data_IF_219206940128
#
_entry.id   IF_219206940128
#
_cell.length_a   1.000
_cell.length_b   1.000
_cell.length_c   1.000
_cell.angle_alpha   90.00
_cell.angle_beta   90.00
_cell.angle_gamma   90.00
#
_symmetry.space_group_name_H-M   'P 1'
#
loop_
_entity.id
_entity.type
_entity.pdbx_description
1 polymer ?
#
# COMPACT_ATOMS: atom_id res chain seq x y z
N UNK A 1 25.65 3.34 -6.21
CA UNK A 1 24.82 2.34 -5.72
C UNK A 1 23.40 3.41 -5.40
N UNK A 2 22.18 3.10 -6.10
CA UNK A 2 20.75 3.81 -5.84
C UNK A 2 20.39 3.09 -4.78
N UNK A 3 19.71 3.78 -4.21
CA UNK A 3 19.11 3.65 -2.20
C UNK A 3 17.30 3.88 -2.64
N UNK A 4 17.01 3.19 -1.92
CA UNK A 4 15.73 3.20 -1.98
C UNK A 4 14.85 3.66 -0.56
N UNK A 5 13.94 4.17 -0.66
CA UNK A 5 13.14 3.92 0.50
C UNK A 5 11.18 3.54 0.16
N UNK A 6 10.79 2.43 0.66
CA UNK A 6 9.46 1.90 -0.06
C UNK A 6 8.58 1.43 0.88
N UNK A 7 7.55 2.92 1.35
CA UNK A 7 6.52 2.75 1.93
C UNK A 7 5.34 1.36 1.61
N UNK A 8 5.66 0.23 2.72
CA UNK A 8 5.14 -1.22 2.42
C UNK A 8 3.96 -1.08 3.99
N UNK A 9 2.33 -1.51 3.49
CA UNK A 9 1.56 -1.83 4.40
C UNK A 9 1.29 -3.62 3.88
N UNK A 10 2.18 -3.82 3.25
CA UNK A 10 2.19 -5.38 3.14
C UNK A 10 1.31 -5.83 2.11
N UNK A 11 0.48 -5.01 1.80
CA UNK A 11 -0.67 -4.82 0.70
C UNK A 11 -0.02 -5.77 -0.66
N UNK A 12 -0.81 -5.57 -1.61
CA UNK A 12 -0.33 -6.54 -2.76
C UNK A 12 0.38 -5.20 -3.34
N UNK A 13 -0.15 -3.64 -3.74
CA UNK A 13 0.36 -3.14 -4.60
C UNK A 13 1.66 -2.29 -3.73
N UNK A 14 1.80 -2.42 -2.49
CA UNK A 14 3.11 -2.05 -1.51
C UNK A 14 4.63 -2.67 -2.14
N UNK A 15 3.89 -4.30 -1.89
CA UNK A 15 4.80 -5.83 -1.71
C UNK A 15 5.32 -5.76 -3.50
N UNK A 16 4.19 -5.07 -4.51
CA UNK A 16 4.84 -5.46 -6.10
C UNK A 16 5.85 -4.31 -5.78
N UNK A 17 5.52 -3.18 -5.16
CA UNK A 17 6.14 -1.79 -5.69
C UNK A 17 7.84 -2.00 -5.34
N UNK A 18 7.89 -2.51 -3.92
CA UNK A 18 8.74 -2.93 -3.10
C UNK A 18 9.82 -4.29 -4.71
N UNK A 19 9.49 -5.13 -4.64
CA UNK A 19 9.76 -5.66 -6.03
C UNK A 19 9.81 -5.35 -7.21
N UNK A 20 9.37 -4.16 -7.54
CA UNK A 20 9.92 -3.71 -8.90
C UNK A 20 10.99 -3.24 -8.79
N UNK A 21 11.23 -2.29 -7.45
CA UNK A 21 12.09 -1.47 -7.14
C UNK A 21 13.22 -2.16 -7.22
N UNK A 22 13.50 -3.36 -6.34
CA UNK A 22 14.53 -4.06 -6.47
C UNK A 22 15.10 -4.97 -7.29
N UNK A 23 13.78 -5.63 -8.02
CA UNK A 23 14.50 -6.00 -8.96
C UNK A 23 14.83 -5.67 -10.43
N UNK A 24 13.37 -4.49 -10.79
CA UNK A 24 13.31 -4.07 -12.04
C UNK A 24 14.11 -3.06 -12.32
N UNK A 25 14.12 -2.09 -11.03
CA UNK A 25 14.68 -0.34 -10.84
C UNK A 25 16.06 -0.56 -10.30
N UNK A 26 16.27 -1.99 -9.73
CA UNK A 26 17.65 -2.51 -9.62
C UNK A 26 18.35 -1.61 -8.60
N UNK A 27 17.50 -0.99 -7.34
CA UNK A 27 18.05 -0.23 -6.22
C UNK A 27 18.41 -1.56 -5.43
N UNK A 28 20.43 -1.14 -5.13
CA UNK A 28 21.39 -2.30 -4.51
C UNK A 28 20.89 -1.89 -2.47
N UNK A 29 20.51 -0.99 -2.17
CA UNK A 29 20.14 -0.55 -0.74
C UNK A 29 18.62 -0.53 -0.54
N UNK A 30 17.65 -1.10 0.06
CA UNK A 30 16.38 -1.05 0.27
C UNK A 30 15.89 -0.73 1.78
N UNK A 31 15.58 0.34 1.93
CA UNK A 31 14.45 0.60 3.26
C UNK A 31 12.89 0.08 3.22
N UNK A 32 11.97 -0.90 3.92
CA UNK A 32 10.99 -0.81 3.40
C UNK A 32 10.16 -0.16 5.09
N UNK A 33 9.58 0.84 4.89
CA UNK A 33 9.42 1.50 5.71
C UNK A 33 7.62 1.08 5.97
N UNK A 34 7.24 1.05 7.42
CA UNK A 34 5.88 0.57 7.41
C UNK A 34 5.30 1.47 8.62
N UNK A 35 4.03 1.72 8.38
CA UNK A 35 4.01 2.74 9.77
C UNK A 35 2.55 1.75 10.48
N UNK A 36 2.51 1.97 11.91
CA UNK A 36 1.87 1.89 12.56
C UNK A 36 0.79 3.20 12.98
N UNK A 37 -0.43 3.57 12.63
CA UNK A 37 -1.16 4.39 12.45
C UNK A 37 -2.51 4.16 13.41
N UNK A 38 -2.54 2.84 14.17
CA UNK A 38 -3.57 2.14 15.05
C UNK A 38 -5.26 1.37 13.73
N UNK A 39 -4.42 0.95 12.37
CA UNK A 39 -5.34 0.47 11.85
C UNK A 39 -5.69 -1.13 12.49
N UNK A 40 -7.00 -1.69 12.33
CA UNK A 40 -7.38 -2.81 12.77
C UNK A 40 -6.65 -4.21 12.02
N UNK A 41 -5.76 -4.05 10.86
CA UNK A 41 -5.43 -4.92 10.25
C UNK A 41 -3.76 -4.72 10.86
N UNK A 42 -2.84 -3.97 11.19
CA UNK A 42 -1.81 -4.05 11.82
C UNK A 42 -0.99 -5.33 12.05
N UNK A 43 -1.75 -6.44 12.80
CA UNK A 43 -0.92 -7.57 12.93
C UNK A 43 -0.70 -8.14 11.41
N UNK A 44 -1.65 -8.06 10.67
CA UNK A 44 -0.94 -8.73 9.51
C UNK A 44 -0.69 -7.90 8.49
N UNK A 45 -0.69 -6.70 8.43
CA UNK A 45 -0.05 -5.95 7.67
C UNK A 45 1.57 -5.75 8.25
N UNK A 46 1.80 -5.62 9.29
CA UNK A 46 3.24 -5.52 10.02
C UNK A 46 4.13 -7.01 9.77
N UNK A 47 3.22 -7.69 9.80
CA UNK A 47 3.84 -9.43 9.70
C UNK A 47 4.20 -9.46 8.08
N UNK A 48 3.20 -8.97 7.21
CA UNK A 48 3.67 -9.43 5.81
C UNK A 48 4.96 -8.00 4.98
N UNK A 49 4.31 -6.86 5.82
CA UNK A 49 5.69 -5.79 5.30
C UNK A 49 7.08 -6.27 6.20
N UNK A 50 7.24 -6.81 6.82
CA UNK A 50 8.43 -7.65 7.20
C UNK A 50 8.89 -8.76 6.82
N UNK A 51 8.38 -9.77 6.29
CA UNK A 51 8.83 -11.16 5.28
C UNK A 51 8.79 -10.47 4.04
N UNK A 52 7.92 -9.12 3.59
CA UNK A 52 8.55 -8.88 2.24
C UNK A 52 10.01 -8.21 2.00
N UNK A 53 10.28 -7.26 3.02
CA UNK A 53 11.62 -6.97 3.89
C UNK A 53 12.44 -7.90 3.76
N UNK A 54 12.81 -9.25 4.57
CA UNK A 54 13.10 -10.07 4.72
C UNK A 54 13.65 -10.51 3.30
N UNK A 55 12.49 -10.97 2.55
CA UNK A 55 12.57 -11.62 1.16
C UNK A 55 13.72 -10.90 0.20
N UNK A 56 13.80 -9.33 -0.12
CA UNK A 56 14.22 -8.75 -0.45
C UNK A 56 15.60 -7.92 -0.22
N UNK A 57 15.97 -8.75 1.41
CA UNK A 57 17.49 -8.33 1.69
C UNK A 57 17.15 -6.59 2.16
N UNK A 58 16.09 -6.56 2.84
CA UNK A 58 16.02 -4.57 2.86
C UNK A 58 15.97 -5.07 4.46
N UNK A 59 16.14 -3.65 4.72
CA UNK A 59 16.08 -2.75 6.11
C UNK A 59 14.63 -3.12 6.33
N UNK A 60 14.02 -3.46 7.57
CA UNK A 60 12.89 -2.90 8.03
C UNK A 60 12.87 -1.79 9.32
N UNK A 61 12.12 -1.12 8.56
CA UNK A 61 11.78 0.56 9.76
C UNK A 61 10.54 0.78 10.00
N UNK A 62 10.03 0.80 11.46
CA UNK A 62 8.59 1.27 11.39
C UNK A 62 8.50 2.46 12.38
N UNK A 63 7.55 3.16 11.41
CA UNK A 63 7.28 4.63 12.17
C UNK A 63 5.48 4.46 12.99
N UNK A 64 5.75 5.07 14.33
CA UNK A 64 4.22 4.35 15.10
C UNK A 64 3.35 5.96 14.56
N UNK A 65 2.64 6.59 14.50
CA UNK A 65 1.67 7.34 14.77
C UNK A 65 0.14 6.80 14.93
N UNK A 66 -0.10 6.27 16.15
CA UNK A 66 -0.58 6.08 16.94
C UNK A 66 -2.35 7.64 17.05
N UNK A 67 -1.77 8.83 16.93
CA UNK A 67 -2.43 9.66 17.05
C UNK A 67 -3.80 9.67 16.10
N UNK A 68 -3.11 9.44 14.61
CA UNK A 68 -3.97 9.01 13.71
C UNK A 68 -5.28 8.36 14.07
N UNK A 69 -5.41 7.45 14.68
CA UNK A 69 -6.66 6.78 15.16
C UNK A 69 -7.53 7.62 16.57
N UNK A 70 -7.18 8.26 17.36
CA UNK A 70 -7.38 9.12 18.09
C UNK A 70 -8.81 10.12 17.15
N UNK A 71 -8.22 10.82 16.17
CA UNK A 71 -8.83 11.71 15.34
C UNK A 71 -9.65 10.94 13.92
N UNK A 72 -8.94 9.50 13.61
CA UNK A 72 -9.62 9.22 12.95
C UNK A 72 -11.17 8.65 12.66
N UNK A 73 -12.41 8.69 12.30
CA UNK A 73 -13.69 7.88 12.01
C UNK A 73 -13.45 6.79 11.20
N UNK A 74 -12.28 6.50 10.26
CA UNK A 74 -12.35 5.59 9.55
C UNK A 74 -12.53 3.86 10.03
N UNK A 75 -13.52 3.65 9.19
CA UNK A 75 -13.53 1.85 9.40
C UNK A 75 -12.22 1.34 9.05
N UNK A 76 -10.78 1.93 8.89
CA UNK A 76 -9.83 1.31 8.90
C UNK A 76 -9.37 1.20 9.93
N UNK A 77 -9.82 2.22 11.22
CA UNK A 77 -9.14 2.25 12.53
C UNK A 77 -10.63 1.97 13.77
N UNK A 78 -11.54 1.85 13.41
CA UNK A 78 -12.87 2.36 14.60
C UNK A 78 -13.29 0.37 14.23
N UNK A 79 -13.55 -0.25 14.95
CA UNK A 79 -14.50 -1.52 14.97
C UNK A 79 -15.92 -1.13 15.00
N UNK A 80 -16.47 -0.81 13.58
CA UNK A 80 -17.94 -0.52 13.13
C UNK A 80 -18.65 -1.92 12.12
N UNK A 81 -19.66 -1.97 12.08
CA UNK A 81 -20.44 -2.54 11.00
C UNK A 81 -19.57 -2.47 9.94
N UNK A 82 -19.61 -3.54 9.22
CA UNK A 82 -18.46 -3.17 7.81
C UNK A 82 -19.74 -4.15 6.57
N UNK A 83 -20.16 -3.21 5.77
CA UNK A 83 -20.89 -3.70 4.86
C UNK A 83 -20.62 -4.83 3.79
N UNK A 84 -21.51 -5.94 3.38
CA UNK A 84 -21.23 -7.18 2.71
C UNK A 84 -21.09 -6.60 1.52
N UNK A 85 -20.28 -6.35 0.96
CA UNK A 85 -19.79 -6.02 -1.05
C UNK A 85 -20.34 -7.13 -1.96
N UNK A 86 -21.54 -7.01 -2.80
CA UNK A 86 -21.57 -8.13 -3.47
C UNK A 86 -20.49 -7.42 -4.84
N UNK A 87 -20.54 -8.64 -5.86
CA UNK A 87 -19.78 -7.80 -7.16
C UNK A 87 -20.53 -6.53 -7.99
N UNK A 88 -21.87 -6.36 -7.64
CA UNK A 88 -22.68 -5.72 -8.46
C UNK A 88 -22.13 -3.99 -7.72
N UNK A 89 -22.09 -4.09 -6.26
CA UNK A 89 -21.73 -3.05 -5.82
C UNK A 89 -20.44 -2.50 -6.20
N UNK A 90 -19.53 -3.51 -6.68
CA UNK A 90 -17.79 -3.16 -7.22
C UNK A 90 -18.20 -2.04 -8.48
N UNK A 91 -18.97 -1.78 -9.31
CA UNK A 91 -19.82 -0.81 -10.24
C UNK A 91 -19.24 0.85 -9.87
N UNK A 92 -19.83 1.13 -8.50
CA UNK A 92 -19.41 2.12 -8.15
C UNK A 92 -19.50 2.39 -6.46
N UNK A 93 -17.55 2.23 -6.06
CA UNK A 93 -17.86 2.22 -4.82
C UNK A 93 -16.88 3.49 -4.15
N UNK A 94 -17.33 4.49 -4.91
CA UNK A 94 -17.48 6.57 -4.36
C UNK A 94 -17.39 5.98 -2.64
N UNK A 95 -18.69 6.00 -2.65
CA UNK A 95 -19.70 6.40 -1.09
C UNK A 95 -19.22 5.24 0.36
N UNK A 96 -18.81 3.90 -0.29
CA UNK A 96 -17.99 2.97 0.11
C UNK A 96 -16.54 3.30 0.80
N UNK A 97 -16.02 3.89 -0.53
CA UNK A 97 -14.60 3.75 -0.37
C UNK A 97 -13.86 5.07 0.93
N UNK A 98 -15.35 6.24 0.79
CA UNK A 98 -14.98 7.14 1.86
C UNK A 98 -15.28 6.51 3.16
N UNK A 99 -15.83 5.57 3.70
CA UNK A 99 -15.65 5.02 5.22
C UNK A 99 -14.00 4.64 5.62
N UNK A 100 -13.48 4.56 4.23
CA UNK A 100 -12.14 4.17 5.13
C UNK A 100 -11.04 4.98 4.36
N UNK A 101 -11.51 5.97 4.42
CA UNK A 101 -10.78 7.26 4.26
C UNK A 101 -10.48 7.99 5.88
N UNK A 102 -8.68 7.61 5.78
CA UNK A 102 -8.28 8.44 7.09
C UNK A 102 -7.73 9.97 6.51
N UNK A 103 -7.93 10.66 7.19
CA UNK A 103 -8.07 12.50 7.16
C UNK A 103 -6.04 12.44 6.65
N UNK A 104 -5.64 12.96 5.59
CA UNK A 104 -4.36 13.55 5.38
C UNK A 104 -3.15 12.56 5.47
N UNK A 105 -3.92 11.15 5.64
CA UNK A 105 -3.22 10.07 5.75
C UNK A 105 -1.61 9.88 5.37
N UNK A 106 -1.42 10.00 3.84
CA UNK A 106 -0.81 9.78 2.78
C UNK A 106 0.01 10.68 2.75
N UNK A 107 -0.21 11.91 2.44
CA UNK A 107 0.46 13.08 3.03
C UNK A 107 1.74 13.22 4.32
N UNK A 108 1.17 12.51 5.75
CA UNK A 108 1.82 12.94 6.81
C UNK A 108 2.64 11.32 6.48
N UNK A 109 2.27 10.66 5.86
CA UNK A 109 3.04 9.40 5.19
C UNK A 109 4.55 9.40 4.79
N UNK A 110 4.32 10.66 3.91
CA UNK A 110 5.23 11.14 2.25
C UNK A 110 6.14 12.31 3.49
N UNK A 111 5.74 13.00 4.39
CA UNK A 111 6.26 14.07 5.11
C UNK A 111 7.08 12.87 5.81
N UNK A 112 6.60 12.07 6.96
CA UNK A 112 7.57 11.60 7.43
C UNK A 112 9.00 10.77 6.87
N UNK A 113 8.12 10.42 5.94
CA UNK A 113 9.20 9.50 5.04
C UNK A 113 10.89 10.53 4.65
N UNK A 114 10.33 11.60 4.06
CA UNK A 114 10.75 12.60 3.78
C UNK A 114 11.83 13.12 5.06
N UNK A 115 11.55 13.16 5.81
CA UNK A 115 12.18 13.38 7.22
C UNK A 115 12.98 12.25 7.49
N UNK A 116 12.57 10.98 7.48
CA UNK A 116 13.67 10.42 7.30
C UNK A 116 15.24 10.09 5.81
N UNK A 117 15.02 10.37 5.00
CA UNK A 117 15.63 10.22 4.07
C UNK A 117 16.75 11.71 4.35
N UNK A 118 16.29 12.61 4.69
CA UNK A 118 16.78 14.05 5.28
C UNK A 118 18.14 13.57 6.22
N UNK A 119 17.19 12.90 7.29
CA UNK A 119 18.21 12.12 8.63
C UNK A 119 19.08 11.31 8.18
N UNK A 120 19.06 10.68 7.03
CA UNK A 120 19.95 10.17 7.03
C UNK A 120 21.25 10.25 6.09
N UNK A 121 20.45 11.24 5.03
CA UNK A 121 21.54 11.66 4.13
C UNK A 121 22.31 13.16 5.09
N UNK A 122 21.74 13.85 6.10
CA UNK A 122 22.61 14.48 7.05
C UNK A 122 23.85 13.80 7.27
N UNK A 123 23.05 12.46 8.12
CA UNK A 123 24.12 11.84 8.86
C UNK A 123 25.70 10.96 8.21
N UNK A 124 24.87 10.10 7.20
CA UNK A 124 25.46 9.15 6.60
C UNK A 124 25.85 9.86 4.66
N UNK A 125 25.87 11.07 4.26
CA UNK A 125 25.70 11.47 3.55
C UNK A 125 25.17 10.55 1.77
N UNK A 126 24.09 9.47 2.60
CA UNK A 126 23.74 8.77 1.15
C UNK A 126 21.88 9.65 0.75
N UNK A 127 22.16 9.30 -0.46
CA UNK A 127 20.43 9.99 -0.81
C UNK A 127 19.77 9.04 -1.10
N UNK A 128 18.78 8.73 -0.91
CA UNK A 128 17.66 7.31 -1.11
C UNK A 128 16.05 8.47 -1.70
N UNK A 129 15.83 7.55 -2.79
CA UNK A 129 14.36 7.96 -3.47
C UNK A 129 13.31 7.07 -2.93
N UNK A 130 12.11 7.53 -2.73
CA UNK A 130 11.08 7.23 -2.31
C UNK A 130 10.58 6.81 -2.95
N UNK A 131 9.61 5.83 -2.82
CA UNK A 131 8.53 4.98 -3.44
C UNK A 131 7.41 4.81 -2.64
N UNK A 132 6.07 4.57 -3.04
CA UNK A 132 4.55 4.42 -2.93
C UNK A 132 4.05 3.72 -4.10
N UNK A 133 3.34 2.87 -3.16
CA UNK A 133 2.35 1.76 -4.25
C UNK A 133 0.87 2.51 -4.43
N UNK A 134 1.03 3.65 -5.18
CA UNK A 134 -0.47 4.23 -5.35
C UNK A 134 -0.59 3.59 -6.80
N UNK A 135 -1.77 3.40 -7.13
CA UNK A 135 -2.15 2.63 -8.60
C UNK A 135 -3.34 3.53 -8.61
N UNK A 136 -3.83 3.21 -10.25
CA UNK A 136 -4.94 3.75 -10.66
C UNK A 136 -5.75 3.37 -10.30
N UNK A 137 -7.12 4.36 -9.46
CA UNK A 137 -8.04 4.33 -8.75
C UNK A 137 -9.00 4.32 -9.67
N UNK A 138 -9.21 5.17 -10.95
CA UNK A 138 -10.16 5.17 -11.40
C UNK A 138 -10.94 7.12 -11.09
N UNK A 139 -12.07 6.99 -11.19
CA UNK A 139 -13.19 8.22 -10.97
C UNK A 139 -12.97 8.66 -9.67
N UNK A 140 -12.68 7.39 -8.59
CA UNK A 140 -13.02 7.22 -7.07
C UNK A 140 -11.61 7.08 -6.60
N UNK A 141 -10.46 7.82 -6.92
CA UNK A 141 -9.56 8.02 -6.25
C UNK A 141 -9.43 8.90 -5.02
N UNK A 142 -8.33 8.33 -4.39
CA UNK A 142 -8.49 9.40 -3.04
C UNK A 142 -7.55 10.56 -3.26
N UNK A 143 -8.12 11.70 -3.17
CA UNK A 143 -7.33 13.09 -3.21
C UNK A 143 -5.90 13.03 -3.21
N UNK A 144 -5.58 12.32 -2.31
CA UNK A 144 -3.98 12.15 -1.58
C UNK A 144 -3.37 10.48 -2.61
N UNK A 145 -4.16 10.00 -3.45
CA UNK A 145 -3.30 9.32 -4.44
C UNK A 145 -3.14 9.52 -5.62
N UNK A 146 -3.06 10.58 -5.97
CA UNK A 146 -3.69 11.45 -7.39
C UNK A 146 -1.95 11.19 -7.83
N UNK A 147 -1.61 11.49 -9.48
CA UNK A 147 -0.54 12.11 -10.07
C UNK A 147 -0.28 13.61 -9.88
N UNK A 148 -1.12 13.85 -9.19
CA UNK A 148 -0.91 16.00 -9.36
C UNK A 148 -0.62 15.69 -7.62
N UNK A 149 -1.35 15.03 -6.43
CA UNK A 149 -0.83 14.84 -5.11
C UNK A 149 1.30 14.55 -5.48
N UNK A 150 0.67 13.60 -6.07
CA UNK A 150 2.60 12.98 -6.08
C UNK A 150 3.53 14.18 -7.16
N UNK A 151 3.45 14.97 -7.49
CA UNK A 151 3.58 16.13 -8.21
C UNK A 151 3.93 17.27 -6.71
N UNK A 152 3.12 17.64 -6.08
CA UNK A 152 3.04 18.78 -5.46
C UNK A 152 3.28 18.41 -3.92
N UNK A 153 3.58 17.31 -3.54
CA UNK A 153 4.77 16.68 -2.28
C UNK A 153 5.83 16.61 -3.07
N UNK A 154 6.39 16.32 -4.24
CA UNK A 154 7.49 16.66 -4.78
C UNK A 154 7.99 17.77 -4.62
N UNK A 155 6.91 18.73 -5.23
CA UNK A 155 7.37 20.12 -5.04
C UNK A 155 7.66 20.56 -3.48
N UNK A 156 6.92 20.67 -2.89
CA UNK A 156 7.06 20.38 -1.06
C UNK A 156 8.52 20.17 -0.81
N UNK A 157 8.98 19.09 -1.21
CA UNK A 157 10.04 18.51 -0.87
C UNK A 157 11.41 19.18 -1.35
N UNK A 158 11.02 20.31 -2.26
CA UNK A 158 12.08 20.82 -3.14
C UNK A 158 12.41 22.14 -2.17
N UNK A 159 11.08 22.73 -1.76
CA UNK A 159 11.23 23.64 -0.64
C UNK A 159 11.99 23.49 1.03
N UNK A 160 11.20 22.50 1.12
CA UNK A 160 11.42 22.16 2.62
C UNK A 160 12.38 21.04 3.46
N UNK A 161 12.92 20.51 2.04
CA UNK A 161 14.17 19.92 2.47
C UNK A 161 15.84 20.70 2.07
N UNK A 162 17.06 19.89 2.88
CA UNK A 162 17.96 20.62 2.37
C UNK A 162 18.84 19.84 1.22
N UNK A 163 18.11 19.06 0.58
CA UNK A 163 18.15 18.28 -0.52
C UNK A 163 17.09 17.92 -1.69
N UNK A 164 17.12 17.84 -2.51
CA UNK A 164 15.71 17.64 -3.68
C UNK A 164 15.47 15.78 -3.74
N UNK A 165 14.81 15.44 -2.84
CA UNK A 165 14.42 14.06 -2.51
C UNK A 165 13.22 13.19 -3.29
N UNK A 166 13.23 12.32 -4.16
CA UNK A 166 12.26 12.02 -5.36
C UNK A 166 11.55 10.82 -4.66
N UNK A 167 10.01 11.43 -4.89
CA UNK A 167 8.61 10.57 -4.27
C UNK A 167 8.36 10.33 -5.90
N UNK A 168 8.57 8.90 -6.02
CA UNK A 168 8.01 8.20 -7.00
C UNK A 168 6.94 6.85 -6.95
N UNK A 169 5.75 7.22 -7.52
CA UNK A 169 4.49 6.06 -7.81
C UNK A 169 4.54 5.37 -8.88
N UNK A 170 5.83 4.72 -9.10
CA UNK A 170 5.66 3.59 -10.62
C UNK A 170 4.33 2.76 -10.84
N UNK A 171 3.12 2.74 -10.04
CA UNK A 171 2.23 1.52 -10.38
C UNK A 171 1.22 2.87 -10.65
N UNK A 172 1.26 4.10 -10.31
CA UNK A 172 -0.03 5.14 -10.46
C UNK A 172 -0.97 5.03 -11.85
N UNK A 173 -0.57 4.73 -12.69
CA UNK A 173 -1.47 4.49 -13.99
C UNK A 173 -1.74 3.22 -14.07
N UNK A 174 -1.42 2.33 -13.31
CA UNK A 174 -1.60 0.82 -13.65
C UNK A 174 -3.15 0.22 -13.24
N UNK A 175 -3.86 -0.71 -13.37
CA UNK A 175 -4.86 -1.36 -12.96
C UNK A 175 -4.65 -2.34 -12.03
N UNK A 176 -5.50 -3.13 -11.28
CA UNK A 176 -5.03 -3.51 -9.62
C UNK A 176 -4.55 -5.25 -10.56
N UNK A 177 -5.54 -5.32 -11.89
CA UNK A 177 -4.48 -6.41 -12.49
C UNK A 177 -3.33 -6.68 -13.01
N UNK A 178 -3.14 -5.36 -13.68
CA UNK A 178 -2.09 -5.95 -14.34
C UNK A 178 -0.62 -5.65 -13.05
N UNK A 179 -1.55 -4.60 -12.05
CA UNK A 179 -0.58 -4.92 -10.85
C UNK A 179 -0.26 -6.58 -10.47
N UNK A 180 -0.90 -7.48 -10.05
CA UNK A 180 -1.21 -8.28 -10.12
C UNK A 180 -0.13 -9.65 -10.89
N UNK A 181 -0.38 -9.29 -12.04
CA UNK A 181 0.21 -9.92 -13.33
C UNK A 181 2.05 -9.85 -13.27
N UNK A 182 2.15 -8.16 -13.16
CA UNK A 182 3.12 -7.54 -12.29
C UNK A 182 4.37 -8.39 -11.16
N UNK A 183 3.27 -8.68 -10.60
CA UNK A 183 4.06 -8.91 -9.29
C UNK A 183 4.37 -10.51 -9.47
N UNK A 184 3.09 -11.09 -9.96
CA UNK A 184 3.53 -12.77 -10.48
C UNK A 184 4.90 -12.63 -10.81
N UNK A 185 5.22 -12.10 -11.90
CA UNK A 185 6.39 -12.38 -12.82
C UNK A 185 7.74 -11.50 -12.34
N UNK A 186 7.47 -10.99 -10.89
CA UNK A 186 8.38 -9.87 -10.21
C UNK A 186 8.87 -11.12 -9.43
N UNK A 187 8.00 -12.44 -9.28
CA UNK A 187 8.03 -13.45 -7.66
C UNK A 187 7.44 -13.20 -6.51
N UNK A 188 6.69 -12.59 -6.60
CA UNK A 188 5.89 -12.30 -5.40
C UNK A 188 5.00 -12.91 -4.59
N UNK A 189 5.26 -13.45 -3.84
CA UNK A 189 4.40 -14.37 -2.81
C UNK A 189 2.89 -13.83 -2.82
N UNK A 190 1.97 -13.58 -3.13
CA UNK A 190 0.23 -13.27 -2.47
C UNK A 190 0.06 -14.09 -1.38
N UNK A 191 0.39 -15.43 -1.22
CA UNK A 191 0.12 -15.86 -0.10
C UNK A 191 0.45 -14.89 1.61
N UNK A 192 1.60 -14.19 1.15
CA UNK A 192 1.82 -12.98 1.86
C UNK A 192 1.86 -11.63 2.06
N UNK A 193 1.00 -11.61 1.60
CA UNK A 193 -0.16 -10.06 1.11
C UNK A 193 -1.22 -10.34 1.55
N UNK A 194 -1.61 -8.79 2.54
CA UNK A 194 -2.92 -8.64 3.11
C UNK A 194 -3.93 -7.70 2.47
N UNK A 195 -5.10 -7.66 2.36
CA UNK A 195 -5.74 -6.18 2.14
C UNK A 195 -7.32 -6.43 3.08
N UNK A 196 -7.69 -7.05 3.72
CA UNK A 196 -8.61 -7.00 4.77
C UNK A 196 -8.37 -5.76 5.84
N UNK A 197 -9.49 -5.14 5.30
CA UNK A 197 -10.13 -3.98 6.30
C UNK A 197 -10.35 -4.78 7.63
N UNK A 198 -10.86 -5.53 7.80
CA UNK A 198 -11.21 -6.26 9.19
C UNK A 198 -10.44 -6.78 10.30
N UNK A 199 -8.88 -7.07 9.24
CA UNK A 199 -7.81 -6.94 10.51
C UNK A 199 -7.69 -8.56 11.20
N UNK A 200 -8.65 -9.72 10.83
CA UNK A 200 -8.71 -11.05 11.73
C UNK A 200 -7.51 -11.55 10.69
N UNK A 201 -7.69 -13.05 11.71
CA UNK A 201 -6.47 -13.97 11.10
C UNK A 201 -6.38 -14.14 9.57
N UNK A 202 -8.06 -14.42 9.29
CA UNK A 202 -8.12 -14.50 7.61
C UNK A 202 -8.91 -13.48 7.19
N UNK A 203 -8.31 -12.86 5.96
CA UNK A 203 -9.55 -12.68 5.23
C UNK A 203 -11.05 -12.56 5.07
N UNK A 204 -11.92 -11.53 5.27
CA UNK A 204 -13.18 -11.82 5.86
C UNK A 204 -14.04 -11.86 4.36
N UNK A 205 -13.54 -11.98 3.23
CA UNK A 205 -13.88 -12.01 1.86
C UNK A 205 -15.41 -11.54 1.35
N UNK A 206 -15.83 -10.40 2.64
CA UNK A 206 -17.05 -9.77 1.57
C UNK A 206 -16.64 -8.09 2.07
N UNK A 207 -15.65 -7.74 2.82
CA UNK A 207 -15.19 -6.08 2.88
C UNK A 207 -14.84 -5.10 1.40
N UNK A 208 -14.86 -4.00 1.12
CA UNK A 208 -14.52 -3.67 -0.15
C UNK A 208 -13.06 -3.85 -0.70
N UNK A 209 -11.95 -3.99 0.49
CA UNK A 209 -10.92 -4.74 -0.04
C UNK A 209 -10.40 -5.70 -0.20
N UNK A 210 -11.04 -7.12 0.32
CA UNK A 210 -11.27 -8.32 0.04
C UNK A 210 -11.85 -8.43 -1.67
N UNK A 211 -13.34 -7.46 -1.56
CA UNK A 211 -13.35 -8.13 -3.49
C UNK A 211 -13.19 -7.26 -4.22
N UNK A 212 -12.35 -6.12 -3.97
CA UNK A 212 -11.26 -5.54 -5.02
C UNK A 212 -10.32 -6.66 -5.35
N UNK A 213 -9.56 -6.99 -4.33
CA UNK A 213 -8.43 -7.77 -4.52
C UNK A 213 -8.90 -9.34 -5.44
N UNK A 214 -10.10 -9.97 -4.62
CA UNK A 214 -10.84 -11.18 -5.89
C UNK A 214 -11.29 -10.38 -7.25
N UNK A 215 -11.74 -9.69 -7.47
CA UNK A 215 -11.84 -9.13 -8.85
C UNK A 215 -10.28 -8.76 -9.60
N UNK A 216 -9.42 -8.30 -8.80
CA UNK A 216 -8.00 -7.85 -9.31
C UNK A 216 -7.52 -9.68 -9.83
N UNK A 217 -7.72 -10.14 -8.91
CA UNK A 217 -6.86 -11.82 -9.17
C UNK A 217 -8.12 -12.50 -10.40
N UNK A 218 -9.16 -12.63 -10.13
CA UNK A 218 -10.17 -12.81 -11.91
C UNK A 218 -9.89 -12.02 -12.54
N UNK A 219 -9.33 -10.57 -12.68
CA UNK A 219 -8.99 -10.20 -14.38
C UNK A 219 -7.86 -10.69 -14.42
N UNK A 220 -6.96 -10.40 -13.75
CA UNK A 220 -6.02 -11.14 -13.63
C UNK A 220 -5.57 -12.16 -14.73
N UNK A 221 -6.49 -12.94 -14.76
CA UNK A 221 -6.55 -14.58 -14.59
C UNK A 221 -5.13 -15.30 -14.02
N UNK A 222 -5.01 -15.07 -12.91
CA UNK A 222 -4.25 -15.54 -11.50
C UNK A 222 -5.18 -16.03 -10.73
N UNK A 223 -4.96 -17.42 -10.04
CA UNK A 223 -4.95 -17.76 -8.67
C UNK A 223 -4.96 -16.78 -7.68
N UNK A 224 -5.63 -16.68 -6.98
CA UNK A 224 -5.65 -15.99 -5.60
C UNK A 224 -5.20 -17.14 -4.33
N UNK A 225 -4.68 -17.07 -4.02
CA UNK A 225 -3.64 -17.90 -2.84
C UNK A 225 -4.64 -17.75 -1.82
N UNK A 226 -5.64 -16.73 -1.42
CA UNK A 226 -6.27 -16.24 -0.02
C UNK A 226 -6.93 -17.17 0.32
N UNK A 227 -6.71 -17.18 1.71
CA UNK A 227 -7.90 -18.00 2.41
C UNK A 227 -9.12 -17.01 2.97
N UNK A 228 -10.35 -17.31 2.62
CA UNK A 228 -11.17 -15.91 2.68
C UNK A 228 -12.42 -16.97 3.86
N UNK A 229 -12.69 -16.49 4.71
CA UNK A 229 -14.06 -16.44 6.03
C UNK A 229 -15.10 -17.17 5.04
N UNK A 230 -15.85 -16.36 4.33
CA UNK A 230 -16.63 -15.80 3.50
C UNK A 230 -16.54 -16.03 2.24
N UNK A 231 -16.78 -17.24 1.84
CA UNK A 231 -16.63 -17.43 -0.02
C UNK A 231 -17.68 -16.56 -0.40
N UNK A 232 -17.47 -15.67 -1.71
CA UNK A 232 -18.79 -15.53 -2.50
C UNK A 232 -18.47 -16.07 -3.67
N UNK A 233 -19.49 -16.56 -3.78
CA UNK A 233 -20.17 -17.09 -5.12
C UNK A 233 -19.82 -16.61 -7.14
N UNK A 234 -20.02 -15.93 -6.45
CA UNK A 234 -20.02 -14.80 -7.28
C UNK A 234 -18.92 -13.79 -8.25
N UNK A 235 -17.33 -14.46 -7.76
CA UNK A 235 -16.25 -14.65 -8.69
C UNK A 235 -16.27 -16.12 -8.97
N UNK A 236 -16.12 -17.02 -9.83
CA UNK A 236 -15.53 -17.96 -10.86
C UNK A 236 -14.37 -17.88 -10.21
N UNK A 237 -13.84 -19.06 -9.27
CA UNK A 237 -12.28 -19.37 -9.73
C UNK A 237 -11.80 -20.13 -10.42
N UNK A 238 -11.31 -19.79 -11.50
CA UNK A 238 -10.68 -20.35 -12.64
C UNK A 238 -9.85 -21.16 -12.27
#
# INVERSE_FOLDING_TARGET
>A
MKNAIVLCSGGIDSVTTAHYVKKKLNYANLIVLFFDYGQRSIASEKKFSRQCSKKLNAKFVEIQLKWLNEISTSLINKKRKVKKISRNDLKNTEKESEKYYVPCRNAIFLVHALALVESIFIKEKKKYDIFVGFKNEGKESYPDTTEEFVKKINDLSQISCQKNFKIIAPLIKIDKEDIICLGEKLGVDFKKTTSCYIGEKEHCGFCLACRLRQEGFYWANVKDPTKYKTKMKDFRIV
#
